data_IF_936325864791
#
_entry.id   IF_936325864791
#
_cell.length_a   1.000
_cell.length_b   1.000
_cell.length_c   1.000
_cell.angle_alpha   90.00
_cell.angle_beta   90.00
_cell.angle_gamma   90.00
#
_symmetry.space_group_name_H-M   'P 1'
#
loop_
_entity.id
_entity.type
_entity.pdbx_description
1 polymer ?
#
# COMPACT_ATOMS: atom_id res chain seq x y z
N UNK A 1 -15.79 -14.68 16.12
CA UNK A 1 -14.53 -13.85 15.96
C UNK A 1 -14.90 -12.73 15.60
N UNK A 2 -14.26 -11.97 16.26
CA UNK A 2 -13.80 -10.17 16.14
C UNK A 2 -13.76 -10.05 14.27
N UNK A 3 -14.17 -8.97 13.41
CA UNK A 3 -13.98 -8.45 12.22
C UNK A 3 -13.38 -7.08 12.31
N UNK A 4 -12.30 -6.71 12.44
CA UNK A 4 -11.65 -5.34 12.21
C UNK A 4 -12.22 -4.67 11.11
N UNK A 5 -12.64 -3.73 10.71
CA UNK A 5 -12.75 -2.92 9.39
C UNK A 5 -11.87 -2.22 9.52
N UNK A 6 -11.12 -1.93 8.45
CA UNK A 6 -10.21 -0.64 7.57
C UNK A 6 -10.10 -0.59 6.54
N UNK A 7 -10.23 0.93 6.43
CA UNK A 7 -10.51 1.34 4.75
C UNK A 7 -9.46 2.53 4.52
N UNK A 8 -8.50 2.88 3.48
CA UNK A 8 -7.36 3.10 3.11
C UNK A 8 -7.77 3.64 1.51
N UNK A 9 -7.06 4.91 1.19
CA UNK A 9 -7.14 5.06 0.05
C UNK A 9 -5.70 4.78 -0.57
N UNK A 10 -5.28 4.81 -1.74
CA UNK A 10 -3.93 3.99 -1.89
C UNK A 10 -3.60 4.28 -3.91
N UNK A 11 -2.67 4.96 -3.84
CA UNK A 11 -1.78 5.39 -5.23
C UNK A 11 -1.15 4.13 -5.76
N UNK A 12 -1.34 3.79 -6.81
CA UNK A 12 -0.89 3.28 -8.34
C UNK A 12 -0.07 3.84 -9.06
N UNK A 13 1.23 3.79 -9.12
CA UNK A 13 2.38 4.49 -9.79
C UNK A 13 3.04 3.65 -10.11
N UNK A 14 3.08 3.58 -11.41
CA UNK A 14 3.54 2.46 -12.31
C UNK A 14 4.25 2.73 -13.35
N UNK A 15 5.31 2.71 -13.74
CA UNK A 15 6.42 3.01 -14.71
C UNK A 15 7.59 2.36 -14.91
N UNK A 16 7.82 2.29 -16.25
CA UNK A 16 9.18 1.47 -16.19
C UNK A 16 9.11 -0.07 -15.77
N UNK A 17 7.85 -0.87 -15.59
CA UNK A 17 8.64 -2.29 -15.35
C UNK A 17 7.90 -2.12 -13.70
N UNK A 18 7.78 -1.05 -12.95
CA UNK A 18 8.31 -0.85 -11.22
C UNK A 18 7.25 -0.13 -11.08
N UNK A 19 6.50 -0.83 -9.83
CA UNK A 19 5.71 -0.10 -9.25
C UNK A 19 6.18 0.39 -7.90
N UNK A 20 5.65 1.87 -7.50
CA UNK A 20 6.47 2.88 -6.48
C UNK A 20 5.53 2.02 -5.30
N UNK A 21 6.73 1.56 -4.41
CA UNK A 21 5.80 1.19 -2.97
C UNK A 21 6.78 1.63 -1.63
N UNK A 22 5.87 1.48 -0.66
CA UNK A 22 6.24 2.00 0.65
C UNK A 22 7.15 0.57 1.10
N UNK A 23 7.92 0.73 2.71
CA UNK A 23 8.02 -0.51 3.20
C UNK A 23 7.05 -0.09 4.51
N UNK A 24 6.26 -1.09 5.19
CA UNK A 24 5.38 -1.40 5.94
C UNK A 24 6.13 -1.31 7.45
N UNK A 25 5.91 -0.87 8.59
CA UNK A 25 7.30 -0.91 9.69
C UNK A 25 6.14 -1.70 10.87
N UNK A 26 4.79 -1.68 10.76
CA UNK A 26 3.91 -2.42 11.36
C UNK A 26 2.65 -2.59 11.02
N UNK A 27 2.06 -3.62 11.46
CA UNK A 27 0.76 -4.15 11.30
C UNK A 27 0.52 -5.16 10.94
N UNK A 28 -0.08 -5.58 10.33
CA UNK A 28 -0.27 -7.29 9.21
C UNK A 28 0.62 -7.58 8.12
N UNK A 29 1.11 -5.98 7.88
CA UNK A 29 1.94 -5.93 6.31
C UNK A 29 3.37 -5.77 6.79
N UNK A 30 3.49 -5.50 8.40
CA UNK A 30 5.02 -4.74 8.74
C UNK A 30 6.22 -5.84 8.05
N UNK A 31 7.34 -5.31 7.13
CA UNK A 31 8.47 -5.53 6.94
C UNK A 31 8.02 -6.57 5.15
N UNK A 32 6.80 -5.84 4.71
CA UNK A 32 6.84 -6.13 3.55
C UNK A 32 6.32 -4.66 2.21
N UNK A 33 6.56 -4.88 1.29
CA UNK A 33 6.20 -3.46 0.46
C UNK A 33 4.44 -3.51 0.42
N UNK A 34 4.17 -2.48 0.51
CA UNK A 34 2.77 -1.88 0.02
C UNK A 34 2.62 -0.51 -0.48
N UNK A 35 1.09 -0.01 -1.14
CA UNK A 35 0.86 1.18 -1.45
C UNK A 35 1.57 2.27 -0.77
N UNK A 36 1.85 3.38 -1.94
CA UNK A 36 1.60 4.51 -0.90
C UNK A 36 -0.06 4.99 -0.80
N UNK A 37 -0.17 5.15 0.58
CA UNK A 37 -1.80 5.76 1.12
C UNK A 37 -1.82 5.53 2.20
N UNK A 38 -3.33 5.39 2.99
CA UNK A 38 -3.50 5.26 4.15
C UNK A 38 -5.40 5.81 4.50
N UNK A 39 -5.55 6.05 5.50
CA UNK A 39 -6.63 5.84 6.19
C UNK A 39 -6.86 7.85 5.95
N UNK A 40 -8.33 7.81 5.19
CA UNK A 40 -9.02 9.39 5.65
C UNK A 40 -8.79 10.17 6.96
N UNK A 41 -8.23 11.34 6.76
CA UNK A 41 -8.81 12.34 7.95
C UNK A 41 -10.24 12.72 8.14
N UNK A 42 -10.96 13.20 9.20
CA UNK A 42 -11.93 13.67 9.17
C UNK A 42 -12.03 14.91 8.30
N UNK A 43 -13.47 14.88 7.32
CA UNK A 43 -13.28 15.87 6.60
C UNK A 43 -12.70 16.13 5.14
N UNK A 44 -11.93 14.44 5.14
CA UNK A 44 -11.06 14.79 3.93
C UNK A 44 -11.59 14.37 2.79
N UNK A 45 -11.53 14.63 1.31
CA UNK A 45 -12.46 13.62 0.26
C UNK A 45 -11.46 12.94 0.16
N UNK A 46 -11.70 11.61 -0.81
CA UNK A 46 -11.02 10.75 -1.10
C UNK A 46 -9.21 10.87 -1.81
N UNK A 47 -9.75 11.86 -2.99
CA UNK A 47 -8.52 12.51 -3.28
C UNK A 47 -7.45 13.27 -2.32
N UNK A 48 -8.00 13.83 -1.51
CA UNK A 48 -6.89 14.60 -0.49
C UNK A 48 -6.33 13.89 0.39
N UNK A 49 -7.14 13.00 0.86
CA UNK A 49 -6.16 11.74 1.17
C UNK A 49 -5.26 11.15 0.20
N UNK A 50 -5.25 11.03 -0.79
CA UNK A 50 -4.74 10.37 -2.04
C UNK A 50 -3.45 11.04 -1.78
N UNK A 51 -3.47 12.39 -1.98
CA UNK A 51 -2.61 13.09 -2.90
C UNK A 51 -1.57 13.32 -1.02
N UNK A 52 -2.57 13.90 0.37
CA UNK A 52 -1.72 13.95 1.13
C UNK A 52 -0.80 12.79 1.34
N UNK A 53 -1.31 11.49 1.49
CA UNK A 53 -0.75 10.19 1.57
C UNK A 53 0.80 10.14 0.89
N UNK A 54 0.44 10.12 -0.32
CA UNK A 54 1.22 10.35 -1.20
C UNK A 54 2.82 11.37 -1.03
N UNK A 55 2.43 12.46 -0.66
CA UNK A 55 3.26 13.48 0.16
C UNK A 55 3.91 13.06 0.90
N UNK A 56 3.26 12.63 1.96
CA UNK A 56 3.83 12.15 3.32
C UNK A 56 4.82 11.07 3.25
N UNK A 57 4.02 10.05 2.57
CA UNK A 57 5.16 8.90 2.07
C UNK A 57 6.63 8.87 1.44
N UNK A 58 5.72 9.17 0.58
CA UNK A 58 7.20 9.55 -0.82
C UNK A 58 7.61 10.62 -1.22
N UNK A 59 7.38 12.17 -0.35
CA UNK A 59 7.60 13.21 -0.83
C UNK A 59 7.42 13.77 -2.10
N UNK A 60 6.65 12.67 -3.31
CA UNK A 60 6.21 13.13 -4.37
C UNK A 60 5.17 13.89 -4.38
N UNK A 61 4.41 15.13 -5.59
CA UNK A 61 3.70 15.91 -5.90
C UNK A 61 2.72 14.96 -6.65
N UNK A 62 1.50 14.70 -6.71
CA UNK A 62 0.40 13.74 -7.24
C UNK A 62 -0.32 15.10 -8.35
N UNK A 63 0.68 14.89 -9.95
CA UNK A 63 0.14 15.68 -10.75
C UNK A 63 -1.40 15.31 -11.21
N UNK A 64 -1.56 13.96 -10.78
CA UNK A 64 -3.03 13.54 -11.68
C UNK A 64 -3.54 11.94 -11.37
N UNK A 65 -4.76 12.27 -11.03
CA UNK A 65 -5.12 10.53 -10.74
C UNK A 65 -6.58 10.06 -11.66
N UNK A 66 -6.41 9.12 -11.95
CA UNK A 66 -7.76 8.21 -12.71
C UNK A 66 -8.09 6.62 -12.19
N UNK A 67 -9.02 6.55 -13.04
CA UNK A 67 -9.22 4.86 -12.79
C UNK A 67 -9.47 4.67 -11.55
N UNK A 68 -10.22 5.17 -10.71
CA UNK A 68 -10.89 4.63 -9.51
C UNK A 68 -11.24 3.45 -9.35
N UNK A 69 -11.26 2.73 -8.28
CA UNK A 69 -11.38 1.05 -8.32
C UNK A 69 -11.70 0.94 -6.93
N UNK A 70 -12.44 -0.07 -6.09
CA UNK A 70 -12.19 -0.64 -5.18
C UNK A 70 -12.53 -2.42 -5.00
N UNK A 71 -11.20 -2.09 -4.04
CA UNK A 71 -11.35 -3.95 -3.67
C UNK A 71 -10.96 -4.01 -2.47
N UNK A 72 -11.47 -5.32 -1.90
CA UNK A 72 -11.28 -5.88 -0.24
C UNK A 72 -10.48 -7.05 -0.16
N UNK A 73 -10.23 -7.01 0.95
CA UNK A 73 -9.74 -8.43 1.19
C UNK A 73 -9.84 -8.62 2.93
N UNK A 74 -9.66 -10.10 3.52
CA UNK A 74 -9.85 -10.55 4.95
C UNK A 74 -8.41 -11.10 5.36
N UNK A 75 -7.81 -10.44 6.13
CA UNK A 75 -6.40 -10.89 6.39
C UNK A 75 -7.04 -11.01 7.78
N UNK A 76 -6.56 -12.93 7.82
CA UNK A 76 -6.08 -13.03 9.36
C UNK A 76 -5.04 -13.55 9.87
N UNK A 77 -4.40 -12.60 10.49
CA UNK A 77 -2.72 -13.13 11.11
C UNK A 77 -2.77 -14.65 11.96
N UNK A 78 -1.92 -15.88 11.47
CA UNK A 78 -2.00 -17.04 12.45
C UNK A 78 -1.76 -16.65 13.77
N UNK A 79 -2.65 -17.54 14.47
CA UNK A 79 -2.23 -17.51 15.98
C UNK A 79 -3.34 -16.23 16.60
N UNK A 80 -3.94 -15.50 15.63
CA UNK A 80 -4.70 -14.07 15.96
C UNK A 80 -6.58 -14.81 16.27
N UNK A 81 -6.72 -13.94 17.01
CA UNK A 81 -8.85 -14.50 16.99
C UNK A 81 -9.61 -13.42 16.80
N UNK A 82 -8.81 -12.59 15.73
CA UNK A 82 -9.76 -11.73 14.76
C UNK A 82 -8.95 -11.76 13.26
N UNK A 83 -9.85 -10.97 12.80
CA UNK A 83 -9.79 -10.77 11.08
C UNK A 83 -9.94 -9.15 10.95
N UNK A 84 -9.01 -8.84 9.65
CA UNK A 84 -9.08 -7.37 9.16
C UNK A 84 -9.81 -7.55 7.52
N UNK A 85 -10.78 -7.00 7.98
CA UNK A 85 -11.60 -6.24 6.73
C UNK A 85 -10.80 -5.17 6.33
N UNK A 86 -9.83 -5.16 5.31
CA UNK A 86 -9.31 -4.29 4.40
C UNK A 86 -10.29 -3.93 3.44
N UNK A 87 -11.08 -2.96 3.56
CA UNK A 87 -11.15 -2.21 1.91
C UNK A 87 -10.54 -1.08 1.58
N UNK A 88 -9.80 -0.55 0.19
CA UNK A 88 -8.95 -0.43 -0.57
C UNK A 88 -10.07 0.09 -1.76
N UNK A 89 -9.84 2.01 -1.68
CA UNK A 89 -10.19 2.68 -3.10
C UNK A 89 -8.50 2.87 -3.59
N UNK A 90 -8.09 2.45 -4.97
CA UNK A 90 -7.15 2.53 -5.91
C UNK A 90 -7.35 3.79 -6.72
N UNK A 91 -6.07 4.50 -7.07
CA UNK A 91 -6.18 5.61 -8.08
C UNK A 91 -5.14 5.12 -8.59
N UNK A 92 -4.94 4.97 -10.41
CA UNK A 92 -3.70 5.27 -11.15
C UNK A 92 -3.34 6.96 -11.02
N UNK A 93 -2.28 7.26 -10.45
CA UNK A 93 -1.15 8.47 -10.62
C UNK A 93 -0.33 8.92 -10.87
N UNK A 94 -0.08 10.02 -11.51
CA UNK A 94 1.10 10.33 -12.60
C UNK A 94 1.33 11.21 -11.42
N UNK A 95 2.80 11.44 -10.92
CA UNK A 95 3.65 12.42 -10.42
C UNK A 95 3.91 13.67 -10.84
N UNK A 96 4.03 14.81 -10.41
CA UNK A 96 4.88 16.20 -11.10
C UNK A 96 5.97 16.03 -11.15
N UNK A 97 6.08 16.00 -12.36
CA UNK A 97 8.22 15.37 -12.36
C UNK A 97 8.85 16.99 -12.48
N UNK A 98 7.75 18.11 -12.84
CA UNK A 98 8.11 19.90 -12.37
C UNK A 98 8.25 20.30 -10.99
N UNK A 99 7.48 19.56 -10.03
CA UNK A 99 8.01 19.65 -8.62
C UNK A 99 9.03 19.09 -7.93
N UNK A 100 9.71 19.84 -6.83
CA UNK A 100 10.40 19.08 -5.99
C UNK A 100 10.35 18.18 -5.60
N UNK A 101 11.04 16.47 -5.23
CA UNK A 101 10.58 15.96 -4.18
C UNK A 101 11.12 16.33 -2.80
N UNK A 102 9.94 16.36 -1.96
CA UNK A 102 10.52 16.71 -0.31
C UNK A 102 10.75 15.26 0.19
N UNK A 103 12.37 16.21 0.94
CA UNK A 103 12.55 14.99 1.54
C UNK A 103 11.91 14.63 3.23
N UNK A 104 11.59 13.36 3.20
CA UNK A 104 10.96 12.94 3.74
C UNK A 104 11.90 13.07 5.27
N UNK A 105 11.26 13.62 6.37
CA UNK A 105 12.29 13.07 7.75
C UNK A 105 11.54 12.09 8.25
N UNK A 106 11.88 10.96 8.94
CA UNK A 106 11.61 10.43 10.23
C UNK A 106 11.57 10.95 11.08
N UNK A 107 11.98 12.00 11.60
CA UNK A 107 11.84 12.54 12.70
C UNK A 107 10.53 13.45 12.84
N UNK A 108 9.64 13.95 11.92
CA UNK A 108 8.49 14.44 11.53
C UNK A 108 7.00 13.26 11.34
N UNK A 109 7.63 12.32 11.62
CA UNK A 109 6.63 11.08 11.76
C UNK A 109 5.92 11.17 13.27
N UNK A 110 4.96 11.84 13.63
CA UNK A 110 4.20 11.46 14.80
C UNK A 110 3.94 10.21 15.52
N UNK A 111 4.86 9.43 15.17
CA UNK A 111 4.63 7.68 15.39
C UNK A 111 3.94 7.17 14.62
N UNK A 112 3.06 8.13 13.58
CA UNK A 112 2.17 7.88 13.17
C UNK A 112 2.40 7.00 11.31
N UNK A 113 3.68 7.42 11.18
CA UNK A 113 3.90 7.01 9.75
C UNK A 113 4.75 5.88 10.41
N UNK A 114 3.55 4.68 9.30
CA UNK A 114 3.87 3.20 9.26
C UNK A 114 5.02 2.84 8.60
N UNK A 115 6.28 3.82 7.73
CA UNK A 115 6.62 3.19 6.71
C UNK A 115 8.03 3.83 6.73
N UNK A 116 9.30 2.96 6.18
CA UNK A 116 10.34 3.29 6.03
C UNK A 116 10.76 4.19 5.19
N UNK A 117 9.92 4.62 4.10
CA UNK A 117 10.59 4.89 2.90
C UNK A 117 9.95 4.49 1.33
N UNK A 118 10.25 4.80 0.66
CA UNK A 118 9.65 4.49 -0.52
C UNK A 118 10.39 3.84 -1.13
N UNK A 119 10.14 2.62 -2.45
CA UNK A 119 11.17 1.86 -3.54
C UNK A 119 10.23 1.90 -4.73
N UNK A 120 10.85 1.85 -5.78
CA UNK A 120 10.54 1.40 -6.96
C UNK A 120 10.76 0.25 -7.16
N UNK A 121 9.85 -1.28 -6.66
CA UNK A 121 10.10 -2.58 -7.10
C UNK A 121 9.53 -2.91 -8.83
N UNK A 122 10.37 -4.19 -9.13
CA UNK A 122 10.52 -4.36 -10.04
C UNK A 122 9.02 -5.35 -10.00
N UNK A 123 7.97 -4.98 -11.00
CA UNK A 123 6.64 -5.91 -10.62
C UNK A 123 7.24 -7.20 -10.74
N UNK A 124 7.74 -7.61 -11.27
CA UNK A 124 8.08 -9.38 -10.99
C UNK A 124 8.84 -9.49 -9.99
N UNK A 125 9.57 -8.69 -9.32
CA UNK A 125 9.93 -9.48 -8.07
C UNK A 125 9.30 -9.47 -6.47
N UNK A 126 7.90 -9.18 -6.97
CA UNK A 126 7.18 -9.12 -6.00
C UNK A 126 6.27 -10.42 -6.13
N UNK A 127 6.06 -10.91 -4.33
CA UNK A 127 6.34 -11.96 -4.16
C UNK A 127 4.67 -11.78 -2.94
N UNK A 128 4.43 -12.73 -2.90
CA UNK A 128 3.43 -12.76 -1.40
C UNK A 128 4.09 -12.83 0.09
N UNK A 129 5.72 -12.78 0.21
CA UNK A 129 6.27 -13.21 1.08
C UNK A 129 6.74 -11.52 1.23
N UNK A 130 6.49 -10.91 0.02
CA UNK A 130 7.47 -9.56 0.53
C UNK A 130 6.46 -8.34 0.47
N UNK A 131 5.38 -8.66 -0.29
CA UNK A 131 4.20 -7.47 -0.45
C UNK A 131 2.81 -8.05 0.22
N UNK A 132 2.36 -6.73 0.43
CA UNK A 132 0.69 -6.77 0.98
C UNK A 132 -0.28 -7.42 -0.14
N UNK A 133 -1.35 -7.60 0.45
CA UNK A 133 -2.16 -8.18 -0.60
C UNK A 133 -2.91 -7.09 -1.69
N UNK A 134 -2.41 -5.60 -1.17
CA UNK A 134 -2.79 -4.36 -2.23
C UNK A 134 -2.31 -4.29 -3.05
N UNK A 135 -0.84 -4.52 -3.05
CA UNK A 135 0.70 -4.63 -3.97
C UNK A 135 0.08 -6.50 -4.66
N UNK A 136 -0.32 -7.24 -4.11
CA UNK A 136 -0.84 -8.43 -4.93
C UNK A 136 -2.05 -7.88 -6.22
N UNK A 137 -2.67 -7.27 -5.53
CA UNK A 137 -4.05 -6.99 -6.56
C UNK A 137 -3.66 -6.35 -7.97
N UNK A 138 -2.55 -5.16 -7.52
CA UNK A 138 -2.22 -4.38 -8.64
C UNK A 138 -1.16 -5.40 -9.34
N UNK A 139 -0.31 -5.95 -8.79
CA UNK A 139 0.40 -6.91 -9.97
C UNK A 139 -0.05 -7.97 -11.10
N UNK A 140 -1.51 -8.38 -10.25
CA UNK A 140 -2.96 -8.98 -10.60
C UNK A 140 -3.43 -8.38 -12.08
N UNK A 141 -3.72 -6.89 -11.40
CA UNK A 141 -4.20 -5.82 -12.59
C UNK A 141 -3.36 -6.01 -13.48
N UNK A 142 -2.21 -5.58 -13.41
CA UNK A 142 -1.38 -5.41 -14.55
C UNK A 142 -0.43 -6.45 -15.54
N UNK A 143 -0.35 -7.85 -14.81
CA UNK A 143 -0.20 -8.72 -15.79
C UNK A 143 -1.32 -9.98 -16.14
N UNK A 144 -1.83 -9.60 -15.39
CA UNK A 144 -3.66 -10.35 -15.92
C UNK A 144 -3.88 -11.52 -15.32
N UNK A 145 -3.12 -11.77 -13.73
CA UNK A 145 -3.45 -12.98 -13.45
C UNK A 145 -5.21 -13.06 -12.84
N UNK A 146 -5.39 -14.39 -12.27
CA UNK A 146 -6.53 -14.42 -11.45
C UNK A 146 -6.87 -13.86 -10.48
N UNK A 147 -5.73 -13.69 -9.83
CA UNK A 147 -5.56 -13.51 -8.38
C UNK A 147 -6.50 -12.45 -7.88
N UNK A 148 -6.91 -11.38 -8.94
CA UNK A 148 -7.54 -10.34 -8.37
C UNK A 148 -8.44 -10.49 -7.63
N UNK A 149 -9.70 -12.07 -7.81
CA UNK A 149 -10.35 -12.41 -7.17
C UNK A 149 -10.46 -13.24 -5.62
N UNK A 150 -9.36 -12.89 -5.34
CA UNK A 150 -8.40 -13.66 -3.95
C UNK A 150 -8.86 -12.58 -3.51
N UNK A 151 -10.25 -12.79 -2.06
CA UNK A 151 -10.58 -12.12 -1.51
C UNK A 151 -9.76 -12.38 0.06
N UNK A 152 -9.62 -13.57 0.83
CA UNK A 152 -9.59 -14.38 1.82
C UNK A 152 -7.50 -14.61 1.71
N UNK A 153 -7.18 -13.97 3.24
CA UNK A 153 -5.93 -14.33 3.53
C UNK A 153 -6.22 -14.67 4.70
N UNK A 154 -6.11 -16.55 5.25
CA UNK A 154 -6.75 -17.09 5.98
C UNK A 154 -5.44 -17.26 7.09
N UNK A 155 -3.94 -17.51 6.71
CA UNK A 155 -3.18 -17.69 7.22
C UNK A 155 -1.76 -17.04 7.36
N UNK A 156 -2.33 -15.71 7.13
CA UNK A 156 -1.58 -14.69 7.50
C UNK A 156 -0.25 -14.18 8.07
N UNK A 157 1.16 -14.58 7.38
CA UNK A 157 2.01 -14.68 8.12
C UNK A 157 3.16 -13.51 8.14
N UNK A 158 2.74 -12.46 9.23
CA UNK A 158 3.44 -11.29 9.69
C UNK A 158 4.93 -11.60 9.95
N UNK A 159 5.82 -10.70 8.86
CA UNK A 159 7.03 -11.10 9.18
C UNK A 159 7.46 -10.23 9.93
N UNK A 160 8.16 -11.10 10.72
CA UNK A 160 9.27 -10.25 12.02
C UNK A 160 10.68 -9.43 12.06
N UNK A 161 10.97 -10.00 10.06
CA UNK A 161 12.42 -9.05 9.69
C UNK A 161 11.75 -9.08 7.49
N UNK A 162 12.90 -8.52 7.68
CA UNK A 162 12.59 -8.26 5.77
C UNK A 162 13.11 -9.30 5.26
N UNK A 163 11.83 -10.00 4.12
CA UNK A 163 12.51 -10.74 3.38
C UNK A 163 13.98 -10.88 2.77
N UNK A 164 14.74 -11.43 2.67
CA UNK A 164 16.15 -11.77 2.01
C UNK A 164 16.08 -11.52 0.51
N UNK A 165 15.81 -10.59 0.06
CA UNK A 165 16.14 -11.05 -1.61
C UNK A 165 17.11 -11.85 -2.24
N UNK A 166 16.06 -12.62 -2.79
CA UNK A 166 17.47 -14.02 -3.30
C UNK A 166 18.03 -13.05 -4.83
#
# INVERSE_FOLDING_TARGET
>A
MEIKRHFGVYAVCFENGKLLCIEKTRGPYQHRYDLPGGSQRLGEGLTETLTREVMEETGYTVRSYSNPRIYDVFVREELKNFMVHHVMALYDVEMDEDAPQVTISKAVSDGINDSLGYIWMDIQEITEENASPLVLKVKSELLGFPELDKTFYMNWKVNDEKPTSS
#
